data_IF_049518784736
#
_entry.id   IF_049518784736
#
_cell.length_a   1.000
_cell.length_b   1.000
_cell.length_c   1.000
_cell.angle_alpha   90.00
_cell.angle_beta   90.00
_cell.angle_gamma   90.00
#
_symmetry.space_group_name_H-M   'P 1'
#
loop_
_entity.id
_entity.type
_entity.pdbx_description
1 polymer ?
#
# COMPACT_ATOMS: atom_id res chain seq x y z
N UNK A 1 16.91 -26.98 2.71
CA UNK A 1 17.41 -25.70 2.38
C UNK A 1 15.77 -24.99 1.41
N UNK A 2 15.58 -24.11 1.57
CA UNK A 2 14.26 -23.80 0.34
C UNK A 2 14.64 -22.72 -0.52
N UNK A 3 14.42 -23.40 -1.99
CA UNK A 3 14.62 -22.39 -3.45
C UNK A 3 14.60 -20.81 -3.18
N UNK A 4 15.70 -20.52 -3.01
CA UNK A 4 14.89 -18.92 -3.26
C UNK A 4 14.16 -18.58 -3.64
N UNK A 5 13.70 -18.71 -4.83
CA UNK A 5 12.08 -18.89 -5.59
C UNK A 5 10.75 -18.70 -4.66
N UNK A 6 11.20 -20.03 -3.88
CA UNK A 6 9.88 -20.66 -3.25
C UNK A 6 10.03 -19.24 -2.16
N UNK A 7 11.03 -18.99 -1.58
CA UNK A 7 10.98 -17.90 -0.23
C UNK A 7 10.40 -16.63 -0.94
N UNK A 8 10.99 -15.86 -2.07
CA UNK A 8 10.35 -14.77 -2.68
C UNK A 8 8.36 -14.98 -3.38
N UNK A 9 8.22 -16.32 -3.43
CA UNK A 9 6.66 -16.59 -3.51
C UNK A 9 6.25 -17.00 -2.29
N UNK A 10 6.54 -16.90 -1.52
CA UNK A 10 5.89 -16.98 0.04
C UNK A 10 5.69 -15.40 0.94
N UNK A 11 6.54 -14.29 0.28
CA UNK A 11 7.01 -13.36 0.36
C UNK A 11 5.58 -12.77 -0.21
N UNK A 12 5.62 -12.95 -1.58
CA UNK A 12 4.99 -12.14 -1.71
C UNK A 12 3.46 -12.32 -1.49
N UNK A 13 3.23 -13.79 -1.13
CA UNK A 13 1.93 -14.52 -0.48
C UNK A 13 1.33 -13.66 0.82
N UNK A 14 2.03 -13.38 1.65
CA UNK A 14 2.29 -12.85 3.04
C UNK A 14 2.29 -11.53 2.62
N UNK A 15 2.58 -10.85 1.61
CA UNK A 15 2.36 -9.72 1.02
C UNK A 15 0.87 -9.26 0.68
N UNK A 16 0.61 -10.29 -0.04
CA UNK A 16 -1.06 -10.41 -0.74
C UNK A 16 -1.60 -10.61 0.05
N UNK A 17 -1.23 -11.16 0.99
CA UNK A 17 -2.59 -11.23 2.71
C UNK A 17 -2.85 -10.34 3.48
N UNK A 18 -1.65 -9.42 3.55
CA UNK A 18 -1.62 -7.64 4.22
C UNK A 18 -2.81 -7.17 3.72
N UNK A 19 -3.15 -7.17 2.55
CA UNK A 19 -3.62 -6.12 1.83
C UNK A 19 -5.55 -6.44 1.79
N UNK A 20 -5.23 -7.41 2.80
CA UNK A 20 -7.14 -7.84 2.80
C UNK A 20 -7.89 -6.22 3.36
N UNK A 21 -8.75 -6.15 3.11
CA UNK A 21 -9.75 -5.28 3.04
C UNK A 21 -10.69 -4.94 4.27
N UNK A 22 -11.14 -6.26 5.21
CA UNK A 22 -11.72 -6.70 6.26
C UNK A 22 -11.49 -7.78 6.88
N UNK A 23 -11.85 -8.12 8.48
CA UNK A 23 -11.59 -9.57 8.82
C UNK A 23 -11.90 -10.03 8.52
N UNK A 24 -13.06 -10.31 7.56
CA UNK A 24 -13.90 -11.64 7.07
C UNK A 24 -12.63 -12.29 6.17
N UNK A 25 -12.36 -11.01 5.72
CA UNK A 25 -11.16 -11.75 3.94
C UNK A 25 -10.06 -11.78 4.36
N UNK A 26 -9.75 -11.12 5.60
CA UNK A 26 -8.38 -11.87 6.24
C UNK A 26 -8.40 -13.00 6.62
N UNK A 27 -9.79 -13.54 7.62
CA UNK A 27 -9.73 -14.72 8.27
C UNK A 27 -9.95 -16.12 6.76
N UNK A 28 -10.61 -15.40 6.12
CA UNK A 28 -10.50 -16.50 5.40
C UNK A 28 -9.29 -16.72 4.09
N UNK A 29 -8.64 -15.94 4.05
CA UNK A 29 -7.45 -15.52 2.99
C UNK A 29 -6.36 -16.29 3.77
N UNK A 30 -6.26 -16.08 5.11
CA UNK A 30 -5.20 -16.68 6.35
C UNK A 30 -5.43 -18.53 5.96
N UNK A 31 -6.82 -19.10 6.12
CA UNK A 31 -6.73 -20.01 6.23
C UNK A 31 -6.45 -21.14 4.51
N UNK A 32 -6.69 -20.01 3.19
CA UNK A 32 -6.52 -20.21 2.54
C UNK A 32 -4.86 -20.52 2.35
N UNK A 33 -4.00 -19.39 2.67
CA UNK A 33 -2.26 -19.11 2.37
C UNK A 33 -1.95 -20.62 3.75
N UNK A 34 -2.27 -20.97 4.71
CA UNK A 34 -2.32 -22.31 5.53
C UNK A 34 -1.88 -23.02 4.89
N UNK A 35 -3.43 -23.19 4.08
CA UNK A 35 -3.20 -24.42 3.36
C UNK A 35 -2.58 -25.02 2.47
N UNK A 36 -2.26 -23.25 1.48
CA UNK A 36 -1.21 -23.60 0.64
C UNK A 36 -0.08 -24.23 0.79
N UNK A 37 0.38 -23.38 1.95
CA UNK A 37 2.07 -23.21 2.26
C UNK A 37 2.35 -24.48 3.28
N UNK A 38 1.95 -24.88 4.44
CA UNK A 38 1.68 -26.30 5.39
C UNK A 38 2.29 -27.79 5.00
N UNK A 39 1.97 -27.82 3.39
CA UNK A 39 2.96 -28.90 2.74
C UNK A 39 4.37 -28.91 2.21
N UNK A 40 4.48 -27.33 2.19
CA UNK A 40 5.99 -26.91 1.64
C UNK A 40 6.70 -26.51 3.12
N UNK A 41 6.17 -25.92 4.18
CA UNK A 41 6.60 -25.20 4.79
C UNK A 41 6.29 -25.41 6.34
N UNK A 42 5.76 -26.03 6.78
CA UNK A 42 5.26 -26.81 7.89
C UNK A 42 5.43 -25.93 8.84
N UNK A 43 7.02 -25.75 9.34
CA UNK A 43 7.08 -25.04 10.74
C UNK A 43 7.64 -23.63 10.99
N UNK A 44 7.50 -22.82 9.16
CA UNK A 44 7.32 -21.87 9.25
C UNK A 44 5.67 -21.28 9.53
N UNK A 45 4.56 -22.30 8.87
CA UNK A 45 3.61 -22.48 8.83
C UNK A 45 2.91 -22.38 10.27
N UNK A 46 2.95 -23.40 11.34
CA UNK A 46 2.76 -23.59 12.58
C UNK A 46 3.21 -22.06 13.13
N UNK A 47 4.79 -21.59 12.93
CA UNK A 47 5.08 -20.51 13.88
C UNK A 47 3.46 -18.99 13.21
N UNK A 48 3.91 -19.00 12.12
CA UNK A 48 3.12 -18.08 11.20
C UNK A 48 1.83 -18.07 12.35
N UNK A 49 1.30 -19.02 12.10
CA UNK A 49 -0.57 -19.07 12.65
C UNK A 49 -0.21 -18.77 13.79
N UNK A 50 0.68 -19.39 14.64
CA UNK A 50 0.56 -18.70 16.18
C UNK A 50 0.75 -17.42 16.60
N UNK A 51 1.97 -16.92 15.93
CA UNK A 51 2.14 -15.71 15.98
C UNK A 51 1.12 -14.50 15.59
N UNK A 52 1.29 -14.38 14.17
CA UNK A 52 0.69 -13.42 13.16
C UNK A 52 -0.78 -13.73 12.77
N UNK A 53 -1.20 -14.81 12.61
CA UNK A 53 -2.47 -15.08 12.22
C UNK A 53 -3.61 -14.99 13.35
N UNK A 54 -2.98 -15.33 14.85
CA UNK A 54 -3.64 -15.77 16.00
C UNK A 54 -3.53 -14.47 16.96
N UNK A 55 -2.02 -14.51 17.40
CA UNK A 55 -1.74 -13.70 18.26
C UNK A 55 -1.41 -12.03 18.20
N UNK A 56 -0.89 -11.56 16.93
CA UNK A 56 -1.05 -10.72 16.67
C UNK A 56 -1.47 -10.36 15.11
N UNK A 57 -2.74 -10.57 15.06
CA UNK A 57 -3.66 -10.58 13.72
C UNK A 57 -3.79 -9.09 13.06
N UNK A 58 -3.58 -7.88 14.20
CA UNK A 58 -4.12 -6.45 13.45
C UNK A 58 -2.77 -6.23 12.43
N UNK A 59 -2.37 -6.92 11.26
CA UNK A 59 -1.56 -6.55 10.78
C UNK A 59 -1.77 -6.39 8.84
N UNK A 60 -3.18 -6.72 8.86
CA UNK A 60 -3.72 -6.43 7.84
C UNK A 60 -4.07 -4.97 7.32
N UNK A 61 -4.46 -4.55 5.85
CA UNK A 61 -4.58 -3.12 6.18
C UNK A 61 -6.22 -2.26 6.67
N UNK A 62 -7.21 -3.67 6.32
CA UNK A 62 -7.94 -3.46 6.78
C UNK A 62 -8.25 -3.40 8.45
N UNK A 63 -7.18 -3.52 9.27
CA UNK A 63 -7.71 -3.48 10.18
C UNK A 63 -7.53 -1.88 10.68
N UNK A 64 -6.67 -1.01 10.26
CA UNK A 64 -6.45 0.41 10.20
C UNK A 64 -6.34 0.97 9.34
N UNK A 65 -7.80 1.70 8.68
CA UNK A 65 -8.26 2.05 7.66
C UNK A 65 -7.32 3.76 7.77
N UNK A 66 -7.05 4.19 6.55
CA UNK A 66 -5.75 5.46 6.44
C UNK A 66 -4.79 5.71 7.35
N UNK A 67 -4.31 4.38 7.92
CA UNK A 67 -2.87 4.46 8.33
C UNK A 67 -2.05 3.52 7.73
N UNK A 68 -0.77 4.63 7.69
CA UNK A 68 -0.06 3.64 7.23
C UNK A 68 0.35 2.54 7.21
N UNK A 69 0.75 1.52 6.79
CA UNK A 69 0.94 -0.14 6.76
C UNK A 69 2.81 -0.21 6.83
N UNK A 70 3.46 1.29 6.43
CA UNK A 70 4.68 1.32 6.20
C UNK A 70 5.57 1.59 7.57
N UNK A 71 6.76 0.91 8.09
CA UNK A 71 7.64 1.77 8.81
C UNK A 71 8.63 3.18 8.16
N UNK A 72 8.27 3.33 7.44
CA UNK A 72 8.85 4.71 6.72
C UNK A 72 8.88 5.61 7.74
N UNK A 73 7.57 5.75 8.34
CA UNK A 73 8.00 7.00 9.12
C UNK A 73 8.86 6.75 10.38
N UNK A 74 9.34 5.49 11.00
CA UNK A 74 9.61 5.47 12.19
C UNK A 74 11.20 5.30 11.43
N UNK A 75 11.37 4.62 10.34
CA UNK A 75 12.95 4.21 9.85
C UNK A 75 13.11 5.88 9.83
N UNK A 76 12.48 7.03 9.14
CA UNK A 76 12.71 8.26 8.82
C UNK A 76 13.44 9.03 10.09
N UNK A 77 12.22 8.78 11.29
CA UNK A 77 12.90 9.13 12.45
C UNK A 77 13.88 8.79 13.27
N UNK A 78 14.14 7.54 13.21
CA UNK A 78 15.36 6.56 13.16
C UNK A 78 16.44 7.31 12.56
N UNK A 79 16.69 7.63 11.31
CA UNK A 79 17.83 8.22 10.72
C UNK A 79 17.74 9.78 11.54
N UNK A 80 16.74 10.43 11.70
CA UNK A 80 16.99 11.96 12.28
C UNK A 80 17.58 11.36 13.40
N UNK A 81 17.55 10.73 14.25
CA UNK A 81 18.25 10.38 15.72
C UNK A 81 19.93 9.85 15.40
N UNK A 82 19.72 9.04 14.25
CA UNK A 82 21.19 8.48 14.22
C UNK A 82 21.88 9.91 13.81
N UNK A 83 21.65 10.67 12.60
CA UNK A 83 22.50 11.53 11.98
C UNK A 83 22.55 12.70 12.52
N UNK A 84 21.49 13.09 13.18
CA UNK A 84 21.38 14.87 13.96
C UNK A 84 21.79 14.69 15.26
N UNK A 85 21.21 13.70 15.64
CA UNK A 85 21.52 13.77 17.76
C UNK A 85 22.19 13.11 18.09
N UNK A 86 22.88 12.08 17.86
CA UNK A 86 23.41 11.00 18.31
C UNK A 86 24.71 10.97 17.40
N UNK A 87 24.85 11.66 16.08
CA UNK A 87 25.80 11.26 15.38
C UNK A 87 25.97 9.97 14.93
N UNK A 88 25.34 8.91 15.20
CA UNK A 88 25.94 7.35 15.46
C UNK A 88 26.18 6.88 16.33
N UNK A 89 26.49 7.58 17.07
CA UNK A 89 27.66 7.08 18.72
C UNK A 89 25.91 6.39 19.56
N UNK A 90 26.66 5.57 20.35
CA UNK A 90 26.24 4.75 21.16
C UNK A 90 26.24 5.59 22.61
N UNK A 91 25.02 6.07 23.22
CA UNK A 91 25.40 6.87 24.42
C UNK A 91 24.55 5.97 25.78
N UNK A 92 25.26 6.43 26.25
CA UNK A 92 24.74 6.12 27.89
C UNK A 92 23.17 6.42 27.68
N UNK A 93 22.17 5.53 28.88
CA UNK A 93 20.95 5.43 28.95
C UNK A 93 20.43 7.28 29.58
N UNK A 94 21.21 7.09 30.82
CA UNK A 94 21.18 8.37 31.23
C UNK A 94 21.46 9.47 30.31
N UNK A 95 22.61 9.63 29.57
CA UNK A 95 22.28 10.71 28.34
C UNK A 95 21.72 10.77 27.01
N UNK A 96 21.17 9.70 26.96
CA UNK A 96 19.95 9.68 25.39
C UNK A 96 18.68 10.16 26.18
N UNK A 97 18.36 9.52 27.81
CA UNK A 97 17.06 10.19 28.11
C UNK A 97 17.15 11.88 28.23
N UNK A 98 17.98 12.38 28.22
CA UNK A 98 18.55 13.96 28.25
C UNK A 98 18.05 14.47 27.14
N UNK A 99 19.35 13.94 25.46
CA UNK A 99 19.16 14.12 24.38
C UNK A 99 17.36 14.06 23.77
N UNK A 100 16.59 12.98 24.75
CA UNK A 100 14.84 12.33 23.78
C UNK A 100 14.59 13.51 24.41
N UNK A 101 14.49 13.79 25.53
CA UNK A 101 13.58 14.89 25.42
C UNK A 101 13.65 16.77 24.66
N UNK A 102 15.09 16.86 24.68
CA UNK A 102 15.66 18.20 23.59
C UNK A 102 14.99 17.68 22.11
N UNK A 103 15.22 16.78 21.72
CA UNK A 103 14.45 16.38 20.48
C UNK A 103 13.05 16.63 20.53
N UNK A 104 12.35 15.75 21.54
CA UNK A 104 10.74 16.25 21.39
C UNK A 104 10.28 17.79 21.41
N UNK A 105 11.23 18.55 22.75
CA UNK A 105 11.30 19.81 23.06
C UNK A 105 10.76 20.73 21.63
N UNK A 106 12.22 20.65 20.87
CA UNK A 106 12.63 20.88 19.63
C UNK A 106 11.60 20.70 18.41
N UNK A 107 11.18 19.47 18.62
CA UNK A 107 9.74 19.19 17.83
C UNK A 107 8.73 20.09 18.07
N UNK A 108 8.27 19.96 19.23
CA UNK A 108 7.18 20.69 19.64
C UNK A 108 7.03 22.25 19.33
N UNK A 109 8.82 23.06 19.53
CA UNK A 109 8.84 24.00 19.37
C UNK A 109 8.75 24.71 17.83
N UNK A 110 9.38 23.70 17.32
CA UNK A 110 9.14 23.73 15.65
C UNK A 110 7.09 23.63 14.96
N UNK A 111 6.90 23.01 15.57
CA UNK A 111 5.00 22.85 15.11
C UNK A 111 4.39 24.01 15.86
N UNK A 112 4.76 24.79 17.18
CA UNK A 112 4.12 25.48 17.72
C UNK A 112 4.46 26.81 17.22
N UNK A 113 5.81 26.99 16.30
CA UNK A 113 6.05 28.26 15.61
C UNK A 113 5.82 28.09 14.05
N UNK A 114 5.15 26.86 13.50
CA UNK A 114 4.44 26.85 12.01
C UNK A 114 5.58 26.28 11.64
N UNK A 115 6.99 25.89 11.40
CA UNK A 115 8.41 25.87 10.75
C UNK A 115 7.66 24.30 10.37
N UNK A 116 7.22 23.31 11.16
CA UNK A 116 7.00 22.28 10.51
C UNK A 116 5.27 22.13 9.93
N UNK A 117 4.72 22.19 8.60
CA UNK A 117 3.73 21.81 8.47
C UNK A 117 3.58 20.46 7.43
N UNK A 118 2.28 20.17 8.33
CA UNK A 118 1.23 19.20 7.53
C UNK A 118 1.10 19.13 6.52
N UNK A 119 1.33 18.25 5.38
CA UNK A 119 0.49 18.59 3.72
C UNK A 119 -0.62 17.59 4.14
N UNK A 120 -1.90 18.39 4.14
CA UNK A 120 -2.91 17.77 4.22
C UNK A 120 -3.91 17.46 2.92
N UNK A 121 -3.37 17.96 2.04
CA UNK A 121 -3.35 17.83 0.52
C UNK A 121 -2.64 16.58 -0.25
N UNK A 122 -3.18 15.36 -0.38
CA UNK A 122 -2.18 14.20 -0.92
C UNK A 122 -2.21 15.15 -3.09
N UNK A 123 -1.13 15.05 -3.29
CA UNK A 123 -0.49 15.36 -4.36
C UNK A 123 -0.37 14.32 -5.07
N UNK A 124 -1.20 14.23 -6.31
CA UNK A 124 -0.96 13.16 -7.01
C UNK A 124 -0.03 13.13 -8.49
N UNK A 125 1.35 12.68 -8.07
CA UNK A 125 2.29 12.26 -8.72
C UNK A 125 2.27 12.36 -10.04
N UNK A 126 3.27 13.27 -11.11
CA UNK A 126 2.63 13.06 -12.19
C UNK A 126 2.32 11.30 -13.09
N UNK A 127 3.52 10.72 -12.18
CA UNK A 127 3.64 9.04 -12.81
C UNK A 127 1.94 8.51 -12.79
N UNK A 128 1.23 8.53 -11.68
CA UNK A 128 0.29 8.61 -11.35
C UNK A 128 -1.08 9.28 -12.32
N UNK A 129 -0.52 10.45 -12.54
CA UNK A 129 -2.00 10.74 -13.40
C UNK A 129 -1.38 10.25 -15.04
N UNK A 130 -0.15 9.94 -14.99
CA UNK A 130 0.21 9.08 -16.49
C UNK A 130 -0.59 7.99 -16.46
N UNK A 131 -0.41 7.02 -15.75
CA UNK A 131 -1.05 5.56 -15.48
C UNK A 131 -1.98 5.41 -15.16
N UNK A 132 -2.88 6.66 -14.52
CA UNK A 132 -4.11 6.95 -14.30
C UNK A 132 -4.93 6.84 -15.95
N UNK A 133 -4.18 7.99 -16.75
CA UNK A 133 -5.17 8.51 -17.76
C UNK A 133 -4.52 7.03 -19.27
N UNK A 134 -3.85 6.70 -18.58
CA UNK A 134 -3.81 5.48 -19.77
C UNK A 134 -4.49 4.77 -19.40
N UNK A 135 -4.95 4.32 -17.89
CA UNK A 135 -6.16 3.23 -17.76
C UNK A 135 -6.96 3.52 -18.10
N UNK A 136 -7.81 4.61 -18.30
CA UNK A 136 -8.96 5.67 -18.89
C UNK A 136 -8.87 4.80 -20.40
N UNK A 137 -7.84 5.17 -21.25
CA UNK A 137 -7.78 5.03 -22.39
C UNK A 137 -8.11 3.15 -22.88
N UNK A 138 -7.92 2.83 -21.45
CA UNK A 138 -8.19 1.33 -22.31
C UNK A 138 -9.70 1.01 -21.86
N UNK A 139 -10.89 2.25 -21.68
CA UNK A 139 -12.00 1.83 -21.84
C UNK A 139 -12.71 0.77 -21.21
N UNK A 140 -12.12 0.18 -20.04
CA UNK A 140 -13.01 -1.04 -19.27
C UNK A 140 -14.41 -0.56 -18.93
N UNK A 141 -14.91 -1.47 -18.78
CA UNK A 141 -16.29 -1.38 -18.63
C UNK A 141 -16.47 -1.24 -16.84
N UNK A 142 -17.24 -0.26 -16.67
CA UNK A 142 -18.11 -0.09 -15.14
C UNK A 142 -18.87 -0.11 -14.74
N UNK A 143 -19.44 -0.92 -13.70
CA UNK A 143 -20.28 -1.11 -13.09
C UNK A 143 -20.45 -0.72 -11.73
N UNK A 144 -21.84 -0.21 -10.84
CA UNK A 144 -21.70 0.82 -9.67
C UNK A 144 -22.94 -0.04 -8.91
N UNK A 145 -23.23 0.00 -7.72
CA UNK A 145 -24.13 -0.34 -6.86
C UNK A 145 -23.68 0.89 -5.71
N UNK A 146 -25.25 1.44 -5.09
CA UNK A 146 -25.31 2.32 -4.62
C UNK A 146 -25.73 1.64 -3.15
N UNK A 147 -24.73 1.33 -1.77
CA UNK A 147 -24.68 1.47 -0.45
C UNK A 147 -24.85 2.23 0.53
N UNK A 148 -25.51 2.65 1.45
CA UNK A 148 -25.59 3.41 2.44
C UNK A 148 -25.02 5.01 2.10
N UNK A 149 -25.38 5.44 1.02
CA UNK A 149 -25.00 6.85 0.80
C UNK A 149 -23.80 7.04 0.02
N UNK A 150 -22.77 5.50 -0.27
CA UNK A 150 -22.28 5.44 -1.01
C UNK A 150 -22.30 4.75 -2.09
N UNK A 151 -21.44 5.12 -3.55
CA UNK A 151 -21.43 4.44 -5.02
C UNK A 151 -19.89 3.52 -5.10
N UNK A 152 -20.76 2.16 -5.11
CA UNK A 152 -19.72 1.67 -4.86
C UNK A 152 -19.08 1.01 -6.59
N UNK A 153 -18.18 1.13 -7.02
CA UNK A 153 -17.37 1.21 -8.25
C UNK A 153 -17.16 -0.14 -8.49
N UNK A 154 -17.04 -1.14 -9.08
CA UNK A 154 -16.62 -2.36 -9.86
C UNK A 154 -15.40 -2.05 -10.94
N UNK A 155 -14.64 -2.40 -11.38
CA UNK A 155 -14.01 -2.47 -12.22
C UNK A 155 -13.32 -3.88 -12.53
N UNK A 156 -13.03 -3.99 -13.62
CA UNK A 156 -12.34 -5.48 -14.15
C UNK A 156 -10.96 -5.15 -14.00
N UNK A 157 -10.00 -6.46 -13.33
CA UNK A 157 -8.39 -6.80 -12.87
C UNK A 157 -7.95 -7.36 -14.20
N UNK A 158 -6.67 -6.87 -13.90
CA UNK A 158 -5.91 -7.20 -15.07
C UNK A 158 -6.07 -6.81 -16.37
N UNK A 159 -6.13 -7.53 -17.44
CA UNK A 159 -6.59 -7.10 -19.15
C UNK A 159 -7.71 -7.42 -19.36
N UNK A 160 -8.54 -8.52 -18.27
CA UNK A 160 -9.71 -7.85 -18.75
C UNK A 160 -10.75 -6.95 -19.16
N UNK A 161 -11.46 -6.41 -20.01
CA UNK A 161 -11.85 -5.41 -20.25
C UNK A 161 -13.82 -4.90 -19.99
N UNK A 162 -13.89 -6.40 -19.85
CA UNK A 162 -15.61 -6.61 -19.37
C UNK A 162 -15.60 -6.98 -17.61
N UNK A 163 -17.20 -6.21 -17.06
CA UNK A 163 -17.43 -7.06 -15.68
C UNK A 163 -18.90 -7.59 -16.02
N UNK A 164 -19.08 -8.72 -15.73
CA UNK A 164 -19.74 -9.32 -15.35
C UNK A 164 -20.91 -9.37 -14.04
N UNK A 165 -21.87 -9.34 -13.82
CA UNK A 165 -22.80 -9.10 -12.68
C UNK A 165 -22.20 -10.49 -11.78
N UNK A 166 -22.30 -11.60 -12.57
CA UNK A 166 -21.45 -12.94 -11.91
C UNK A 166 -20.05 -12.71 -11.53
N UNK A 167 -19.49 -12.08 -11.79
CA UNK A 167 -17.84 -11.29 -11.48
C UNK A 167 -18.53 -10.79 -10.04
N UNK A 168 -19.55 -9.76 -9.89
CA UNK A 168 -19.82 -9.22 -8.34
C UNK A 168 -19.92 -10.07 -7.72
N UNK A 169 -21.09 -11.01 -7.87
CA UNK A 169 -21.52 -12.19 -7.06
C UNK A 169 -20.55 -12.83 -6.30
N UNK A 170 -19.47 -12.75 -7.46
CA UNK A 170 -18.33 -14.10 -6.32
C UNK A 170 -17.73 -13.37 -5.66
N UNK A 171 -17.15 -11.66 -5.89
CA UNK A 171 -16.69 -11.25 -4.84
C UNK A 171 -17.28 -10.95 -3.37
N UNK A 172 -18.59 -10.80 -3.87
CA UNK A 172 -19.66 -10.47 -2.63
C UNK A 172 -19.65 -11.49 -2.05
N UNK A 173 -19.84 -12.94 -2.63
CA UNK A 173 -19.87 -14.37 -1.87
C UNK A 173 -18.52 -14.67 -1.54
N UNK A 174 -17.26 -14.07 -1.42
CA UNK A 174 -15.96 -14.72 -1.13
C UNK A 174 -15.99 -15.76 -2.01
N UNK A 175 -16.27 -16.27 -3.42
CA UNK A 175 -16.10 -17.30 -4.00
C UNK A 175 -14.78 -17.80 -4.45
N UNK A 176 -13.72 -17.85 -3.83
CA UNK A 176 -12.58 -18.30 -3.66
C UNK A 176 -12.13 -19.38 -3.05
N UNK A 177 -11.66 -20.31 -3.70
CA UNK A 177 -11.19 -21.53 -2.68
C UNK A 177 -9.93 -22.03 -2.89
N UNK A 178 -9.11 -20.93 -3.63
CA UNK A 178 -7.44 -21.48 -3.38
C UNK A 178 -6.72 -20.14 -2.96
N UNK A 179 -5.83 -20.00 -2.51
CA UNK A 179 -5.17 -18.32 -2.21
C UNK A 179 -4.72 -18.04 -3.37
N UNK A 180 -4.55 -18.45 -4.46
CA UNK A 180 -4.12 -18.09 -5.92
C UNK A 180 -5.50 -17.26 -5.90
N UNK A 181 -6.26 -17.41 -6.44
CA UNK A 181 -7.81 -16.97 -6.91
C UNK A 181 -8.00 -16.04 -6.07
N UNK A 182 -7.56 -15.72 -4.75
CA UNK A 182 -7.43 -14.67 -3.87
C UNK A 182 -7.06 -13.47 -4.44
N UNK A 183 -5.69 -13.93 -4.81
CA UNK A 183 -4.32 -12.74 -4.92
C UNK A 183 -5.02 -12.09 -6.21
N UNK A 184 -5.67 -13.49 -7.43
CA UNK A 184 -6.14 -12.62 -8.91
C UNK A 184 -7.52 -11.74 -8.86
N UNK A 185 -8.16 -11.86 -7.97
CA UNK A 185 -9.27 -11.12 -7.43
C UNK A 185 -9.03 -9.69 -6.70
N UNK A 186 -8.18 -9.40 -6.10
CA UNK A 186 -8.54 -8.67 -4.83
C UNK A 186 -7.38 -7.59 -5.26
N UNK A 187 -6.86 -7.53 -6.70
CA UNK A 187 -5.80 -6.76 -7.34
C UNK A 187 -5.50 -5.19 -6.94
N UNK A 188 -6.54 -4.50 -5.89
CA UNK A 188 -6.72 -3.12 -6.20
C UNK A 188 -6.20 -2.48 -4.88
N UNK A 189 -4.90 -3.67 -4.06
CA UNK A 189 -4.30 -3.45 -3.06
C UNK A 189 -3.46 -2.45 -2.95
N UNK A 190 -3.20 -1.61 -3.84
CA UNK A 190 -1.59 -0.63 -4.06
C UNK A 190 -2.75 0.38 -3.44
N UNK A 191 -4.21 0.71 -3.70
CA UNK A 191 -4.72 1.58 -2.52
C UNK A 191 -5.05 1.64 -1.33
N UNK A 192 -4.88 0.58 -0.48
CA UNK A 192 -4.58 0.49 0.66
C UNK A 192 -3.18 0.97 1.52
N UNK A 193 -2.32 0.76 1.01
CA UNK A 193 -0.88 0.97 1.35
C UNK A 193 -0.67 2.45 0.96
N UNK A 194 -1.24 2.92 0.07
CA UNK A 194 -0.75 4.70 -0.75
C UNK A 194 -1.84 5.37 -0.61
N UNK A 195 -3.32 5.27 -0.09
CA UNK A 195 -4.39 6.18 -0.35
C UNK A 195 -4.49 6.61 -1.80
N UNK A 196 -4.38 6.01 -2.41
CA UNK A 196 -3.96 6.48 -3.93
C UNK A 196 -3.20 5.67 -5.06
N UNK A 197 -4.58 5.44 -6.36
CA UNK A 197 -4.01 4.25 -6.97
C UNK A 197 -4.01 5.24 -8.73
N UNK A 198 -3.30 4.25 -9.36
CA UNK A 198 -3.84 4.88 -10.98
C UNK A 198 -5.84 4.64 -11.24
N UNK A 199 -6.25 3.35 -10.48
CA UNK A 199 -7.93 3.60 -10.89
C UNK A 199 -8.70 4.58 -10.16
N UNK A 200 -8.28 4.76 -8.99
CA UNK A 200 -9.02 5.97 -8.50
C UNK A 200 -8.72 7.08 -8.92
N UNK A 201 -7.27 7.57 -9.63
CA UNK A 201 -7.27 8.78 -10.08
C UNK A 201 -8.08 8.74 -11.86
N UNK A 202 -7.98 7.22 -12.51
CA UNK A 202 -8.68 6.96 -13.84
C UNK A 202 -9.97 6.92 -13.27
N UNK A 203 -10.52 6.73 -12.58
CA UNK A 203 -12.10 7.10 -11.86
C UNK A 203 -12.44 9.00 -12.00
N UNK A 204 -11.78 9.09 -11.00
CA UNK A 204 -11.75 10.81 -10.93
C UNK A 204 -11.47 11.57 -11.98
N UNK A 205 -11.16 10.72 -13.66
CA UNK A 205 -11.32 11.66 -14.75
C UNK A 205 -12.32 10.83 -15.42
N UNK A 206 -13.01 9.87 -15.60
CA UNK A 206 -13.88 9.12 -15.95
C UNK A 206 -14.77 10.29 -15.72
N UNK A 207 -14.88 10.07 -14.41
CA UNK A 207 -16.63 10.83 -13.91
C UNK A 207 -16.44 12.62 -13.90
N UNK A 208 -15.41 12.98 -14.81
CA UNK A 208 -14.74 14.74 -14.90
C UNK A 208 -14.91 15.05 -13.35
N UNK A 209 -14.35 14.59 -12.24
CA UNK A 209 -13.73 14.98 -10.92
C UNK A 209 -12.51 15.65 -11.35
N UNK A 210 -11.77 14.93 -12.35
CA UNK A 210 -10.49 16.19 -12.34
C UNK A 210 -10.36 16.05 -13.80
N UNK A 211 -8.98 16.46 -14.18
CA UNK A 211 -8.54 16.96 -15.42
C UNK A 211 -7.10 16.83 -15.48
N UNK A 212 -6.53 15.86 -16.33
CA UNK A 212 -5.35 15.05 -16.38
C UNK A 212 -3.99 16.53 -16.70
N UNK A 213 -3.29 16.64 -16.07
CA UNK A 213 -2.01 17.71 -16.48
C UNK A 213 -1.90 17.86 -18.03
N UNK A 214 -1.61 18.43 -18.93
CA UNK A 214 -1.03 18.16 -20.33
C UNK A 214 0.43 17.17 -20.35
N UNK A 215 1.25 17.62 -19.56
CA UNK A 215 1.99 16.59 -19.37
C UNK A 215 2.28 15.11 -19.41
N UNK A 216 0.66 14.76 -18.98
CA UNK A 216 0.66 13.61 -18.78
C UNK A 216 -0.56 13.08 -19.88
N UNK A 217 -0.50 13.27 -21.01
CA UNK A 217 -1.40 13.04 -21.49
C UNK A 217 -0.45 12.95 -22.84
N UNK A 218 0.81 13.10 -22.64
CA UNK A 218 1.63 13.47 -24.14
C UNK A 218 3.22 12.43 -24.08
N UNK A 219 2.82 11.12 -23.47
CA UNK A 219 3.55 9.83 -23.49
C UNK A 219 2.79 8.73 -24.69
N UNK A 220 3.66 8.73 -25.76
CA UNK A 220 3.56 7.22 -27.08
C UNK A 220 3.09 6.03 -26.44
N UNK A 221 1.92 5.45 -26.33
CA UNK A 221 2.06 3.80 -25.94
C UNK A 221 2.73 3.42 -26.13
N UNK A 222 3.68 2.88 -25.46
CA UNK A 222 4.54 1.88 -26.53
C UNK A 222 6.17 1.96 -25.90
N UNK A 223 6.78 3.39 -25.55
CA UNK A 223 7.92 3.92 -25.43
C UNK A 223 8.78 3.49 -23.68
N UNK A 224 9.41 2.75 -23.95
CA UNK A 224 10.21 2.49 -22.77
C UNK A 224 11.10 3.89 -22.56
N UNK A 225 10.78 4.31 -21.15
CA UNK A 225 11.39 5.20 -20.61
C UNK A 225 13.27 4.93 -20.78
N UNK A 226 14.27 6.07 -21.79
CA UNK A 226 15.53 5.57 -21.47
C UNK A 226 15.88 5.42 -19.84
N UNK A 227 16.49 4.45 -19.02
CA UNK A 227 16.94 4.28 -17.51
C UNK A 227 17.61 5.56 -17.56
N UNK A 228 17.01 6.28 -16.69
CA UNK A 228 17.45 7.88 -16.14
C UNK A 228 18.57 7.43 -14.95
N UNK A 229 19.75 8.24 -14.69
CA UNK A 229 20.62 7.93 -13.55
C UNK A 229 19.65 7.86 -12.49
N UNK A 230 19.77 6.98 -11.56
CA UNK A 230 18.96 6.29 -10.41
C UNK A 230 18.66 7.74 -9.57
N UNK A 231 17.03 8.15 -9.17
CA UNK A 231 17.16 9.53 -8.45
C UNK A 231 17.38 9.57 -7.14
N UNK A 232 18.11 10.78 -7.27
CA UNK A 232 18.67 11.07 -6.03
C UNK A 232 17.98 11.08 -4.72
N UNK A 233 17.98 10.08 -3.31
CA UNK A 233 17.38 10.03 -2.52
C UNK A 233 16.89 11.53 -2.41
N UNK A 234 15.28 11.23 -1.96
CA UNK A 234 14.52 12.45 -1.80
C UNK A 234 14.46 12.73 -0.18
N UNK A 235 15.26 13.84 0.41
CA UNK A 235 15.12 14.27 1.60
C UNK A 235 14.20 14.25 2.29
N UNK A 236 13.50 13.57 3.26
CA UNK A 236 12.69 13.66 3.72
C UNK A 236 12.13 14.75 3.90
N UNK A 237 11.02 15.68 4.04
CA UNK A 237 10.33 16.69 4.74
C UNK A 237 11.57 17.69 5.23
N UNK A 238 12.36 18.41 4.49
CA UNK A 238 13.08 19.59 4.33
C UNK A 238 12.67 20.52 3.17
N UNK A 239 11.25 21.23 3.48
CA UNK A 239 11.28 22.85 2.56
C UNK A 239 12.07 23.60 3.51
N UNK A 240 12.53 24.31 3.33
CA UNK A 240 13.21 25.59 3.58
C UNK A 240 12.03 26.79 3.47
#
# INVERSE_FOLDING_TARGET
>A
MVKKSEQEDLVNDVESLQLAQDERIFIKASNLFVKKWSKKEPNFIEYFQNEWLTTHNAWYEGVGHFTPSTNNALEATNNVIKKENTLRERLPLSRFKVLAFEIVEKWSKCYERGLKKYNYKQTISLELWKTGYQWVKLNKSILSTECDNLVQYYIPAGDETKITNVGIDVVKKMKWYTFDQYKKKHSLFAFFKKLMCKHVVGMAIRLNHCKPPPAAKNVKIGEKRRRGRPSKSKKALLIQ
#
